data_IF_730385300473
#
_entry.id   IF_730385300473
#
_cell.length_a   1.000
_cell.length_b   1.000
_cell.length_c   1.000
_cell.angle_alpha   90.00
_cell.angle_beta   90.00
_cell.angle_gamma   90.00
#
_symmetry.space_group_name_H-M   'P 1'
#
loop_
_entity.id
_entity.type
_entity.pdbx_description
1 polymer ?
#
# COMPACT_ATOMS: atom_id res chain seq x y z
N UNK A 1 -20.78 16.51 0.29
CA UNK A 1 -19.74 15.65 -0.89
C UNK A 1 -18.66 16.05 -1.00
N UNK A 2 -18.11 17.59 -1.01
CA UNK A 2 -17.59 18.10 -1.37
C UNK A 2 -16.36 17.37 0.04
N UNK A 3 -16.94 17.51 1.12
CA UNK A 3 -15.94 17.30 2.23
C UNK A 3 -15.45 15.76 2.68
N UNK A 4 -16.10 15.06 1.97
CA UNK A 4 -15.43 13.44 1.76
C UNK A 4 -14.46 13.73 0.52
N UNK A 5 -14.60 14.32 -0.27
CA UNK A 5 -13.91 14.27 -2.05
C UNK A 5 -12.39 15.03 -1.91
N UNK A 6 -12.58 15.71 -0.38
CA UNK A 6 -10.92 16.08 -0.11
C UNK A 6 -10.43 15.12 1.17
N UNK A 7 -11.44 14.43 2.37
CA UNK A 7 -10.62 13.69 2.72
C UNK A 7 -10.63 12.48 2.61
N UNK A 8 -10.76 11.68 1.08
CA UNK A 8 -10.36 10.73 0.47
C UNK A 8 -8.67 10.89 0.19
N UNK A 9 -8.42 12.19 -0.51
CA UNK A 9 -6.86 12.38 -0.79
C UNK A 9 -6.04 12.21 0.41
N UNK A 10 -6.18 12.67 1.32
CA UNK A 10 -5.69 11.64 2.92
C UNK A 10 -5.44 10.89 3.32
N UNK A 11 -6.32 9.79 2.59
CA UNK A 11 -6.52 8.63 3.22
C UNK A 11 -5.26 7.89 2.03
N UNK A 12 -4.35 6.92 2.78
CA UNK A 12 -3.25 6.47 1.62
C UNK A 12 -3.55 5.03 2.06
N UNK A 13 -3.17 4.41 0.83
CA UNK A 13 -3.28 2.30 0.30
C UNK A 13 -1.59 2.34 1.36
N UNK A 14 -1.32 1.68 2.14
CA UNK A 14 -0.16 1.47 2.47
C UNK A 14 0.39 -0.14 1.92
N UNK A 15 1.84 0.14 1.07
CA UNK A 15 2.26 -0.95 0.58
C UNK A 15 3.82 -1.66 1.28
N UNK A 16 3.43 -2.16 1.89
CA UNK A 16 4.88 -3.14 2.51
C UNK A 16 5.15 -4.59 1.55
N UNK A 17 6.38 -4.96 1.85
CA UNK A 17 6.60 -6.40 1.16
C UNK A 17 5.76 -7.46 1.57
N UNK A 18 5.15 -7.32 2.36
CA UNK A 18 4.58 -8.62 3.47
C UNK A 18 2.98 -8.55 2.73
N UNK A 19 2.52 -6.87 2.14
CA UNK A 19 1.05 -6.95 2.14
C UNK A 19 0.44 -5.52 2.30
N UNK A 20 -0.70 -5.37 2.52
CA UNK A 20 -1.27 -4.39 1.82
C UNK A 20 -2.40 -3.79 3.16
N UNK A 21 -2.53 -2.27 3.21
CA UNK A 21 -3.33 -2.06 4.43
C UNK A 21 -3.75 -0.37 3.83
N UNK A 22 -4.72 0.00 5.11
CA UNK A 22 -4.85 1.51 4.87
C UNK A 22 -4.08 2.44 5.85
N UNK A 23 -4.15 3.77 5.87
CA UNK A 23 -3.96 4.75 6.87
C UNK A 23 -4.24 6.23 6.33
N UNK A 24 -4.06 7.05 7.30
CA UNK A 24 -4.79 8.27 6.99
C UNK A 24 -3.69 9.58 7.28
N UNK A 25 -3.71 10.59 6.85
CA UNK A 25 -3.12 11.72 7.53
C UNK A 25 -3.96 12.75 8.14
N UNK A 26 -2.70 12.96 9.49
CA UNK A 26 -3.04 13.21 10.48
C UNK A 26 -2.49 15.29 10.43
N UNK A 27 -3.11 15.85 9.85
CA UNK A 27 -1.85 17.85 9.44
C UNK A 27 -1.84 18.63 10.64
N UNK A 28 -1.87 17.97 11.69
CA UNK A 28 -1.73 18.85 12.28
C UNK A 28 -0.44 18.48 13.43
N UNK A 29 0.03 17.27 12.88
CA UNK A 29 0.82 16.51 13.37
C UNK A 29 1.96 16.21 11.81
N UNK A 30 1.54 15.97 11.18
CA UNK A 30 2.48 15.59 9.62
C UNK A 30 2.95 14.53 9.75
N UNK A 31 1.74 13.38 10.37
CA UNK A 31 2.10 11.97 10.41
C UNK A 31 0.89 11.71 9.25
N UNK A 32 1.23 10.23 9.00
CA UNK A 32 0.54 9.10 8.77
C UNK A 32 -0.13 8.24 9.30
N UNK A 33 -1.51 7.88 10.67
CA UNK A 33 -1.42 7.04 11.02
C UNK A 33 -1.55 5.73 10.38
N UNK A 34 -2.00 4.41 10.95
CA UNK A 34 -2.79 3.05 10.41
C UNK A 34 -2.03 1.75 11.97
N UNK A 35 -1.95 1.03 11.29
CA UNK A 35 -1.91 -0.32 11.92
C UNK A 35 -0.14 -0.95 12.42
N UNK A 36 0.08 -1.07 13.40
CA UNK A 36 0.97 -1.88 13.78
C UNK A 36 1.20 -2.73 12.84
N UNK A 37 0.35 -3.97 12.59
CA UNK A 37 0.75 -5.01 12.15
C UNK A 37 0.66 -4.88 10.45
N UNK A 38 0.24 -3.60 9.88
CA UNK A 38 0.27 -3.49 8.48
C UNK A 38 1.31 -2.87 8.02
N UNK A 39 2.14 -2.63 9.04
CA UNK A 39 4.16 -1.67 8.70
C UNK A 39 4.79 -2.58 9.62
N UNK A 40 4.46 -3.89 9.92
CA UNK A 40 5.01 -4.83 10.95
C UNK A 40 6.60 -5.41 10.77
N UNK A 41 7.80 -5.30 10.98
CA UNK A 41 8.96 -5.12 10.38
C UNK A 41 9.66 -4.50 9.44
N UNK A 42 8.51 -3.67 8.82
CA UNK A 42 8.94 -2.68 7.76
C UNK A 42 9.39 -1.20 8.44
N UNK A 43 10.79 -0.90 8.07
CA UNK A 43 10.96 0.47 8.48
C UNK A 43 10.86 1.13 7.56
N UNK A 44 10.31 1.29 6.11
CA UNK A 44 9.87 2.30 5.28
C UNK A 44 8.94 1.47 4.56
N UNK A 45 7.96 2.08 3.97
CA UNK A 45 6.77 1.74 3.19
C UNK A 45 6.54 2.51 2.31
N UNK A 46 5.53 1.85 1.19
CA UNK A 46 5.29 2.96 0.07
C UNK A 46 4.10 3.53 0.51
N UNK A 47 3.67 4.76 0.82
CA UNK A 47 2.62 5.35 0.54
C UNK A 47 1.73 5.69 -0.78
N UNK A 48 0.79 5.30 -0.98
CA UNK A 48 -0.10 5.44 -2.42
C UNK A 48 -1.49 6.31 -2.20
N UNK A 49 -1.06 6.99 -2.42
CA UNK A 49 -2.62 8.27 -2.34
C UNK A 49 -3.56 7.74 -3.66
N UNK A 50 -5.00 8.30 -3.36
CA UNK A 50 -6.08 8.43 -4.33
C UNK A 50 -5.68 8.07 -5.62
N UNK A 51 -4.64 8.81 -5.84
CA UNK A 51 -4.73 9.24 -7.70
C UNK A 51 -3.38 8.24 -7.98
N UNK A 52 -3.05 7.16 -7.35
CA UNK A 52 -1.89 6.17 -7.41
C UNK A 52 -0.63 6.56 -7.58
N UNK A 53 -0.68 7.72 -6.98
CA UNK A 53 1.14 8.29 -6.72
C UNK A 53 1.84 7.89 -5.43
N UNK A 54 2.87 7.41 -5.51
CA UNK A 54 3.55 6.64 -4.70
C UNK A 54 4.65 7.73 -3.85
N UNK A 55 4.97 7.89 -2.79
CA UNK A 55 6.47 8.18 -2.40
C UNK A 55 6.66 6.91 -0.81
N UNK A 56 7.45 7.41 -0.93
CA UNK A 56 8.01 6.45 0.93
C UNK A 56 8.01 7.15 2.35
N UNK A 57 7.79 6.32 3.16
CA UNK A 57 7.29 7.02 4.37
C UNK A 57 7.68 5.97 5.63
N UNK A 58 9.29 6.51 6.31
CA UNK A 58 9.94 6.01 7.56
C UNK A 58 8.86 5.50 8.48
N UNK A 59 8.52 4.60 9.15
CA UNK A 59 7.70 3.89 10.34
C UNK A 59 8.35 4.74 11.51
N UNK A 60 8.27 5.72 12.47
CA UNK A 60 8.75 6.14 12.96
C UNK A 60 8.43 5.90 14.67
N UNK A 61 7.22 5.84 14.86
CA UNK A 61 6.29 4.72 16.18
C UNK A 61 5.88 3.61 16.07
N UNK A 62 6.37 2.51 16.64
CA UNK A 62 5.02 1.64 17.04
C UNK A 62 4.45 1.52 18.44
N UNK A 63 3.26 0.86 18.63
CA UNK A 63 2.87 0.56 19.56
C UNK A 63 2.06 -0.65 19.42
N UNK A 64 2.79 -1.88 19.75
CA UNK A 64 2.23 -3.34 19.33
C UNK A 64 0.65 -3.76 19.98
N UNK A 65 1.21 -3.90 21.35
CA UNK A 65 -0.60 -4.00 21.99
C UNK A 65 -1.67 -3.23 21.61
N UNK A 66 -1.52 -2.10 21.30
CA UNK A 66 -2.84 -0.90 20.88
C UNK A 66 -2.84 -1.43 19.27
N UNK A 67 -1.87 -1.56 18.87
CA UNK A 67 -1.84 -1.89 16.77
C UNK A 67 -1.56 -0.95 16.22
N UNK A 68 -0.72 0.35 16.86
CA UNK A 68 -1.26 1.42 16.21
C UNK A 68 0.40 2.16 15.76
N UNK A 69 0.71 2.48 14.37
CA UNK A 69 1.96 2.85 14.01
C UNK A 69 1.62 4.28 13.51
N UNK A 70 2.89 5.32 13.24
CA UNK A 70 2.94 6.49 12.78
C UNK A 70 4.12 6.15 11.75
N UNK A 71 3.71 6.81 10.72
CA UNK A 71 4.11 6.74 9.71
C UNK A 71 4.60 8.24 9.18
N UNK A 72 6.11 8.25 8.51
CA UNK A 72 6.39 10.22 8.13
C UNK A 72 7.10 9.82 6.63
N UNK A 73 6.08 11.02 6.10
CA UNK A 73 6.04 10.47 4.81
C UNK A 73 7.02 11.61 3.92
N UNK A 74 8.05 11.19 3.28
CA UNK A 74 9.36 11.37 2.70
C UNK A 74 9.29 12.96 2.38
N UNK A 75 8.10 13.06 1.49
CA UNK A 75 7.39 14.35 0.62
C UNK A 75 6.34 15.29 1.99
N UNK A 76 6.40 16.59 1.65
CA UNK A 76 4.95 16.95 2.43
C UNK A 76 3.69 16.89 1.57
N UNK A 77 3.68 16.61 2.70
CA UNK A 77 1.65 16.19 2.14
C UNK A 77 0.97 17.79 2.30
N UNK A 78 -0.04 17.90 1.76
CA UNK A 78 -1.09 19.13 1.95
C UNK A 78 -2.36 18.85 1.37
N UNK A 79 -3.63 19.20 2.09
CA UNK A 79 -4.61 18.81 1.91
C UNK A 79 -5.18 19.83 3.17
N UNK A 80 -6.83 20.45 2.16
CA UNK A 80 -7.30 21.62 2.66
C UNK A 80 -8.00 20.66 4.21
N UNK A 81 -8.60 19.48 3.96
CA UNK A 81 -9.27 19.13 4.53
C UNK A 81 -8.81 17.09 5.02
N UNK A 82 -8.62 16.71 6.04
CA UNK A 82 -8.09 15.92 6.72
C UNK A 82 -9.13 15.31 7.95
N UNK A 83 -8.98 13.91 8.17
CA UNK A 83 -10.01 13.34 9.43
C UNK A 83 -9.79 14.49 10.09
N UNK A 84 -10.61 15.03 11.23
CA UNK A 84 -10.68 15.55 12.65
C UNK A 84 -10.76 14.67 13.61
N UNK A 85 -9.58 14.87 14.82
CA UNK A 85 -9.91 14.40 15.87
C UNK A 85 -10.19 15.29 16.91
N UNK A 86 -11.41 14.69 17.61
CA UNK A 86 -11.92 16.09 18.35
C UNK A 86 -12.24 14.88 19.83
N UNK A 87 -11.05 15.64 20.96
CA UNK A 87 -10.75 14.89 22.42
C UNK A 87 -12.10 14.85 23.22
N UNK A 88 -13.00 15.31 22.99
CA UNK A 88 -14.03 14.97 23.88
C UNK A 88 -15.51 14.23 23.22
N UNK A 89 -15.05 13.76 22.41
CA UNK A 89 -15.89 12.89 21.35
C UNK A 89 -16.55 11.92 21.81
N UNK A 90 -18.32 11.81 22.31
CA UNK A 90 -18.69 10.76 23.30
C UNK A 90 -18.93 9.77 21.65
N UNK A 91 -19.20 8.72 21.97
CA UNK A 91 -19.03 7.39 20.90
C UNK A 91 -20.58 6.96 22.04
N UNK A 92 -21.51 6.28 20.71
CA UNK A 92 -22.68 5.37 21.61
C UNK A 92 -23.19 4.66 20.71
N UNK A 93 -23.26 3.81 21.54
CA UNK A 93 -24.36 2.76 20.19
C UNK A 93 -25.15 2.99 19.13
N UNK A 94 -25.51 2.77 17.89
CA UNK A 94 -26.29 3.22 16.90
C UNK A 94 -25.46 4.38 16.44
N UNK A 95 -24.63 5.37 16.89
CA UNK A 95 -23.94 6.23 16.13
C UNK A 95 -23.50 5.91 14.58
N UNK A 96 -23.95 6.49 13.47
CA UNK A 96 -23.80 6.43 12.63
C UNK A 96 -22.18 6.21 12.29
N UNK A 97 -21.69 5.36 11.09
CA UNK A 97 -20.28 5.28 10.91
C UNK A 97 -20.13 5.06 9.83
N UNK A 98 -18.70 5.60 9.25
CA UNK A 98 -18.23 5.02 7.65
C UNK A 98 -16.70 4.37 8.24
N UNK A 99 -16.42 3.51 7.25
CA UNK A 99 -14.88 3.15 6.93
C UNK A 99 -14.32 3.42 5.74
N UNK A 100 -13.41 4.36 5.86
CA UNK A 100 -12.67 4.98 4.89
C UNK A 100 -11.44 4.06 4.52
N UNK A 101 -11.12 3.50 3.55
CA UNK A 101 -10.12 2.55 2.90
C UNK A 101 -9.33 2.02 1.68
N UNK A 102 -8.64 0.95 1.60
CA UNK A 102 -8.51 0.04 0.37
C UNK A 102 -8.62 -1.04 0.58
N UNK A 103 -9.61 -2.19 0.63
CA UNK A 103 -10.00 -3.40 0.84
C UNK A 103 -9.18 -3.97 -0.12
N UNK A 104 -8.80 -5.09 0.31
CA UNK A 104 -7.96 -6.11 -0.64
C UNK A 104 -6.56 -5.14 -1.48
N UNK A 105 -6.27 -3.94 -0.98
CA UNK A 105 -5.61 -3.28 -1.64
C UNK A 105 -6.08 -3.01 -2.77
N UNK A 106 -7.50 -2.77 -3.44
CA UNK A 106 -7.89 -2.25 -4.35
C UNK A 106 -8.21 -1.09 -4.53
N UNK A 107 -8.92 -0.30 -5.28
CA UNK A 107 -8.94 0.89 -5.14
C UNK A 107 -10.09 1.45 -4.13
N UNK A 108 -10.01 2.62 -3.32
CA UNK A 108 -11.03 3.04 -2.45
C UNK A 108 -12.26 3.16 -2.18
N UNK A 109 -12.57 2.68 -0.97
CA UNK A 109 -13.78 2.07 -1.23
C UNK A 109 -14.71 2.83 0.33
N UNK A 110 -15.84 3.64 0.60
CA UNK A 110 -16.55 3.41 1.37
C UNK A 110 -17.86 2.74 1.84
N UNK A 111 -17.64 2.26 3.25
CA UNK A 111 -18.74 1.60 3.66
C UNK A 111 -19.14 2.09 4.49
N UNK A 112 -20.27 1.74 4.80
CA UNK A 112 -21.48 2.44 6.48
C UNK A 112 -22.26 1.56 6.93
N UNK A 113 -22.27 1.84 8.18
CA UNK A 113 -22.77 0.88 9.52
C UNK A 113 -22.96 2.08 10.38
N UNK A 114 -23.33 1.01 11.56
CA UNK A 114 -23.53 1.67 12.93
C UNK A 114 -22.27 1.02 13.92
N UNK A 115 -22.52 2.01 14.89
CA UNK A 115 -21.54 1.22 16.38
C UNK A 115 -22.36 0.45 16.81
N UNK A 116 -22.04 -0.52 16.97
CA UNK A 116 -22.69 -2.14 17.92
C UNK A 116 -22.33 -1.89 19.46
N UNK A 117 -21.31 -1.56 19.51
CA UNK A 117 -20.96 -1.21 20.81
C UNK A 117 -19.31 -0.33 21.00
N UNK A 118 -19.53 0.72 21.77
CA UNK A 118 -18.29 1.64 21.82
C UNK A 118 -17.69 0.94 22.38
N UNK A 119 -17.42 0.02 23.64
CA UNK A 119 -16.24 -0.92 24.10
C UNK A 119 -16.61 -2.35 24.09
N UNK A 120 -16.35 -2.91 23.28
CA UNK A 120 -15.99 -4.66 23.37
C UNK A 120 -14.95 -4.96 23.85
N UNK A 121 -14.79 -6.01 24.62
CA UNK A 121 -13.72 -6.56 25.20
C UNK A 121 -13.71 -7.50 24.08
N UNK A 122 -12.55 -7.77 23.16
CA UNK A 122 -12.04 -8.94 22.20
C UNK A 122 -10.31 -9.37 22.59
N UNK A 123 -10.68 -10.93 23.37
CA UNK A 123 -9.33 -11.06 23.49
C UNK A 123 -8.37 -10.42 24.13
N UNK A 124 -8.98 -9.91 24.92
CA UNK A 124 -8.21 -8.88 26.10
C UNK A 124 -8.09 -7.65 26.10
N UNK A 125 -8.17 -7.16 24.69
CA UNK A 125 -8.37 -5.39 24.53
C UNK A 125 -9.94 -5.44 23.82
N UNK A 126 -9.84 -4.19 24.81
CA UNK A 126 -11.08 -3.32 24.57
C UNK A 126 -11.40 -2.32 22.86
N UNK A 127 -12.39 -2.70 22.13
CA UNK A 127 -12.38 -2.49 20.65
C UNK A 127 -13.40 -1.66 20.74
N UNK A 128 -13.79 -0.98 19.77
CA UNK A 128 -15.07 -0.46 18.43
C UNK A 128 -15.52 -1.10 18.44
N UNK A 129 -16.85 -1.86 18.95
CA UNK A 129 -17.60 -2.59 17.33
C UNK A 129 -18.55 -2.19 16.70
N UNK A 130 -18.83 -2.40 15.39
CA UNK A 130 -19.35 -2.22 14.10
C UNK A 130 -20.38 -3.19 12.99
N UNK A 131 -20.97 -2.59 12.96
CA UNK A 131 -21.49 -3.40 11.09
C UNK A 131 -21.22 -3.09 10.48
N UNK A 132 -20.19 -2.04 10.22
CA UNK A 132 -19.74 -1.53 9.32
C UNK A 132 -19.21 -2.81 8.28
N UNK A 133 -19.15 -3.10 7.20
CA UNK A 133 -18.38 -4.01 6.70
C UNK A 133 -16.47 -3.71 6.53
N UNK A 134 -15.94 -4.18 7.19
CA UNK A 134 -14.61 -4.04 7.28
C UNK A 134 -13.55 -5.42 6.68
N UNK A 135 -13.31 -5.19 6.04
CA UNK A 135 -12.39 -6.38 5.50
C UNK A 135 -10.60 -6.48 5.23
N UNK A 136 -10.21 -7.35 4.64
CA UNK A 136 -8.32 -7.26 4.89
C UNK A 136 -8.14 -5.86 3.80
N UNK A 137 -7.46 -5.05 4.15
CA UNK A 137 -7.12 -4.04 3.56
C UNK A 137 -7.21 -2.56 4.18
N UNK A 138 -8.61 -3.02 4.81
CA UNK A 138 -9.43 -1.81 5.29
C UNK A 138 -8.35 -1.46 7.22
N UNK A 139 -7.42 -2.25 7.60
CA UNK A 139 -6.82 -1.76 8.55
C UNK A 139 -5.92 -0.97 8.42
N UNK A 140 -5.67 0.11 9.61
CA UNK A 140 -5.33 0.98 9.60
C UNK A 140 -5.18 2.34 9.14
N UNK A 141 -7.12 2.11 8.32
CA UNK A 141 -7.58 3.15 7.78
C UNK A 141 -8.82 3.66 8.71
N UNK A 142 -9.07 5.19 8.42
CA UNK A 142 -10.36 5.82 9.65
C UNK A 142 -11.57 4.91 9.87
N UNK A 143 -12.13 4.90 10.88
CA UNK A 143 -13.76 4.95 11.37
C UNK A 143 -13.75 6.20 11.33
N UNK A 144 -15.23 6.73 10.86
CA UNK A 144 -15.51 8.18 11.21
C UNK A 144 -16.91 8.61 11.50
N UNK A 145 -17.34 9.28 12.42
CA UNK A 145 -19.20 9.75 12.09
C UNK A 145 -19.44 10.54 10.82
N UNK A 146 -20.79 10.66 11.07
CA UNK A 146 -21.56 11.51 9.72
C UNK A 146 -20.48 13.11 9.20
N UNK A 147 -19.87 13.42 10.69
CA UNK A 147 -19.28 14.95 10.42
C UNK A 147 -17.85 14.70 10.53
N UNK A 148 -17.47 13.45 9.87
CA UNK A 148 -15.98 13.02 9.22
C UNK A 148 -15.05 13.31 10.57
N UNK A 149 -15.08 13.03 11.79
CA UNK A 149 -14.48 13.07 13.24
C UNK A 149 -13.96 11.66 13.16
N UNK A 150 -12.67 11.49 13.51
CA UNK A 150 -12.12 9.97 14.13
C UNK A 150 -12.69 9.62 15.14
N UNK A 151 -13.75 7.96 14.89
CA UNK A 151 -14.19 7.37 16.06
C UNK A 151 -12.92 6.31 16.47
N UNK A 152 -12.21 5.73 15.18
CA UNK A 152 -11.16 4.92 15.47
C UNK A 152 -10.22 4.35 14.36
N UNK A 153 -9.51 3.35 14.51
CA UNK A 153 -8.86 2.77 12.88
C UNK A 153 -8.98 1.22 13.08
N UNK A 154 -9.80 1.21 11.88
CA UNK A 154 -10.42 0.13 11.75
C UNK A 154 -8.96 -1.32 11.64
N UNK A 155 -9.62 -2.34 12.28
CA UNK A 155 -8.55 -3.58 12.36
C UNK A 155 -9.68 -4.73 11.89
N UNK A 156 -8.98 -6.09 10.44
CA UNK A 156 -9.37 -6.63 10.15
C UNK A 156 -8.59 -7.47 11.28
N UNK A 157 -8.26 -8.18 11.70
CA UNK A 157 -7.70 -9.26 12.74
C UNK A 157 -8.38 -9.87 13.21
N UNK A 158 -9.73 -9.72 12.93
CA UNK A 158 -10.62 -10.62 13.64
C UNK A 158 -11.67 -11.31 12.80
N UNK A 159 -11.18 -12.12 12.28
CA UNK A 159 -11.94 -12.94 10.81
C UNK A 159 -13.27 -14.00 10.93
N UNK A 160 -13.53 -14.31 12.70
CA UNK A 160 -14.03 -15.30 12.56
C UNK A 160 -15.67 -15.02 13.22
N UNK A 161 -15.95 -13.94 12.32
CA UNK A 161 -17.38 -13.12 12.90
C UNK A 161 -17.82 -12.37 11.52
N UNK A 162 -19.10 -13.05 11.04
CA UNK A 162 -19.53 -12.56 10.00
C UNK A 162 -20.15 -10.96 10.06
N UNK A 163 -19.75 -10.13 9.22
CA UNK A 163 -20.25 -8.78 9.74
C UNK A 163 -20.49 -8.25 10.96
N UNK A 164 -18.89 -8.35 11.73
CA UNK A 164 -18.74 -8.19 12.94
C UNK A 164 -16.94 -7.24 12.43
N UNK A 165 -17.41 -5.72 13.24
CA UNK A 165 -15.62 -5.22 12.33
C UNK A 165 -15.43 -4.40 13.93
N UNK A 166 -14.07 -4.38 13.89
CA UNK A 166 -13.67 -3.42 15.11
C UNK A 166 -12.65 -2.48 14.81
N UNK A 167 -12.59 -2.20 15.81
CA UNK A 167 -11.51 -0.37 15.54
C UNK A 167 -10.99 -0.33 16.56
N UNK A 168 -9.51 0.14 16.58
CA UNK A 168 -8.93 0.35 17.85
C UNK A 168 -9.24 1.88 18.66
N UNK A 169 -9.90 2.58 19.43
CA UNK A 169 -10.74 3.79 19.79
C UNK A 169 -9.89 4.71 19.54
N UNK A 170 -10.04 5.85 19.09
CA UNK A 170 -9.50 7.45 19.01
C UNK A 170 -8.62 7.68 20.14
N UNK A 171 -9.25 7.44 21.56
CA UNK A 171 -9.02 7.56 22.70
C UNK A 171 -7.52 7.02 22.86
N UNK A 172 -7.26 5.82 22.16
CA UNK A 172 -5.74 5.15 22.32
C UNK A 172 -5.18 6.11 21.46
N UNK A 173 -5.03 6.48 20.40
CA UNK A 173 -4.20 7.53 19.55
C UNK A 173 -3.87 8.54 20.08
N UNK A 174 -4.96 9.39 20.86
CA UNK A 174 -4.89 10.56 21.54
C UNK A 174 -3.51 10.20 23.04
N UNK A 175 -3.94 9.14 23.50
CA UNK A 175 -2.46 8.75 24.31
C UNK A 175 -0.98 9.03 23.58
N UNK A 176 -1.30 7.72 22.92
CA UNK A 176 0.35 8.40 21.85
C UNK A 176 0.23 9.61 21.21
N UNK A 177 -0.13 10.41 20.91
CA UNK A 177 -0.19 11.94 20.09
C UNK A 177 0.58 12.82 21.32
N UNK A 178 -0.02 12.81 22.23
CA UNK A 178 1.16 13.34 23.67
C UNK A 178 2.31 13.37 23.74
N UNK A 179 3.14 12.14 23.40
CA UNK A 179 4.30 11.65 23.00
C UNK A 179 4.81 11.86 21.63
N UNK A 180 4.35 13.00 20.95
CA UNK A 180 4.21 12.96 19.24
C UNK A 180 5.81 13.96 19.53
N UNK A 181 5.52 14.96 20.31
CA UNK A 181 6.66 15.73 20.65
C UNK A 181 8.29 15.27 20.78
N UNK A 182 8.32 14.12 21.84
CA UNK A 182 9.25 13.90 22.01
C UNK A 182 9.95 12.69 21.08
N UNK A 183 9.44 12.26 20.25
CA UNK A 183 10.15 11.88 19.10
C UNK A 183 11.32 12.05 18.69
N UNK A 184 12.16 11.34 18.21
CA UNK A 184 13.12 11.52 17.63
C UNK A 184 12.89 10.51 16.37
N UNK A 185 12.01 11.04 15.64
CA UNK A 185 11.50 11.12 13.89
C UNK A 185 12.41 10.84 13.16
N UNK A 186 14.29 10.94 13.42
CA UNK A 186 15.20 10.01 12.14
C UNK A 186 15.14 8.41 12.94
N UNK A 187 14.74 8.37 13.72
CA UNK A 187 14.36 6.55 14.40
C UNK A 187 13.48 6.13 14.55
N UNK A 188 12.70 4.25 14.47
CA UNK A 188 12.01 3.52 14.99
C UNK A 188 11.65 3.82 16.75
N UNK A 189 10.69 4.18 17.08
CA UNK A 189 10.60 4.22 18.26
C UNK A 189 9.25 3.26 18.80
N UNK A 190 9.54 2.46 20.14
CA UNK A 190 8.69 1.53 20.17
C UNK A 190 7.98 1.51 21.46
N UNK A 191 6.77 1.65 21.76
CA UNK A 191 6.17 2.00 22.99
C UNK A 191 6.27 1.11 23.79
N UNK A 192 6.30 1.60 24.91
CA UNK A 192 6.68 0.26 25.89
C UNK A 192 5.42 -0.11 26.57
N UNK A 193 4.48 -0.99 26.15
CA UNK A 193 3.17 -1.48 26.79
C UNK A 193 2.43 -1.02 28.49
N UNK A 194 3.75 -1.29 29.26
CA UNK A 194 3.58 -0.98 30.77
C UNK A 194 3.93 0.56 31.00
N UNK A 195 4.56 1.18 30.93
CA UNK A 195 4.68 2.44 31.10
C UNK A 195 4.92 3.51 30.17
N UNK A 196 4.67 3.33 29.07
CA UNK A 196 4.45 4.25 28.04
C UNK A 196 5.74 5.17 27.35
N UNK A 197 6.91 4.51 27.91
CA UNK A 197 8.32 5.02 27.70
C UNK A 197 8.37 4.64 25.98
N UNK A 198 9.06 5.84 25.41
CA UNK A 198 9.68 5.34 23.52
C UNK A 198 10.79 4.78 23.98
N UNK A 199 10.91 4.00 23.29
CA UNK A 199 12.35 2.86 23.14
C UNK A 199 12.96 2.99 21.96
N UNK A 200 14.34 3.61 21.70
CA UNK A 200 14.52 3.67 20.40
C UNK A 200 15.97 2.30 19.86
N UNK A 201 16.72 1.95 21.16
CA UNK A 201 17.52 0.90 20.79
C UNK A 201 16.91 0.25 21.27
N UNK A 202 17.08 -1.42 20.79
CA UNK A 202 16.88 -2.27 20.52
C UNK A 202 17.24 -2.97 21.87
N UNK A 203 16.06 -3.98 22.88
CA UNK A 203 16.13 -4.05 24.39
C UNK A 203 15.33 -5.67 23.86
N UNK A 204 15.54 -6.61 24.59
CA UNK A 204 14.69 -7.53 25.82
C UNK A 204 13.80 -6.68 26.74
N UNK A 205 14.18 -5.95 26.85
CA UNK A 205 13.48 -4.86 28.47
C UNK A 205 13.64 -3.45 28.84
N UNK A 206 12.02 -3.00 28.49
CA UNK A 206 12.21 -1.81 28.97
C UNK A 206 13.36 -0.81 29.93
N UNK A 207 14.23 0.11 29.33
CA UNK A 207 14.95 1.09 30.47
C UNK A 207 14.47 1.46 31.72
N UNK A 208 13.15 2.03 31.67
CA UNK A 208 12.24 2.50 32.50
C UNK A 208 11.70 2.04 33.49
N UNK A 209 10.72 0.66 33.02
CA UNK A 209 9.87 0.31 34.02
C UNK A 209 10.67 -1.40 34.23
N UNK A 210 11.52 -1.90 33.47
CA UNK A 210 11.86 -3.45 33.67
C UNK A 210 10.52 -4.23 33.02
N UNK A 211 9.66 -3.72 32.07
CA UNK A 211 8.69 -4.99 31.42
C UNK A 211 9.52 -5.72 30.12
N UNK A 212 9.22 -6.71 30.10
CA UNK A 212 9.31 -7.27 29.05
C UNK A 212 9.19 -6.35 27.54
N UNK A 213 10.15 -6.41 26.74
CA UNK A 213 10.29 -6.11 25.22
C UNK A 213 10.48 -7.07 23.90
N UNK A 214 10.09 -7.26 23.35
CA UNK A 214 10.04 -8.00 21.88
C UNK A 214 11.19 -7.59 21.49
N UNK A 215 12.84 -7.96 21.34
CA UNK A 215 13.73 -7.07 20.20
C UNK A 215 13.32 -7.01 19.11
N UNK A 216 12.53 -8.00 18.15
CA UNK A 216 12.50 -7.87 17.15
C UNK A 216 11.38 -7.04 16.42
N UNK A 217 10.58 -6.35 17.30
CA UNK A 217 9.89 -4.89 16.97
C UNK A 217 10.74 -3.69 16.06
N UNK A 218 12.46 -4.11 16.76
CA UNK A 218 13.24 -2.80 16.00
C UNK A 218 13.94 -4.00 14.77
N UNK A 219 13.55 -5.12 14.66
CA UNK A 219 14.50 -5.39 13.64
C UNK A 219 13.92 -5.44 12.46
N UNK A 220 14.21 -4.61 11.36
CA UNK A 220 13.75 -4.69 10.08
C UNK A 220 13.39 -6.29 9.26
N UNK A 221 12.36 -6.73 9.20
CA UNK A 221 12.29 -8.11 8.46
C UNK A 221 12.90 -8.08 6.99
N UNK A 222 14.26 -8.97 6.81
CA UNK A 222 14.68 -9.39 5.87
C UNK A 222 13.87 -9.74 4.83
N UNK A 223 13.93 -9.66 3.30
CA UNK A 223 13.60 -9.75 2.01
C UNK A 223 13.81 -11.60 1.98
N UNK A 224 12.44 -12.19 1.74
CA UNK A 224 12.59 -13.29 0.57
C UNK A 224 13.39 -13.63 -0.54
N UNK A 225 14.27 -14.25 -0.71
CA UNK A 225 15.46 -14.12 -1.92
C UNK A 225 14.35 -13.82 -3.22
N UNK A 226 13.46 -14.20 -3.38
CA UNK A 226 12.88 -13.76 -4.88
C UNK A 226 12.44 -12.70 -4.59
N UNK A 227 11.70 -11.87 -3.46
CA UNK A 227 11.66 -10.23 -3.60
C UNK A 227 13.22 -9.64 -3.73
N UNK A 228 13.65 -10.11 -2.74
CA UNK A 228 15.39 -9.84 -3.01
C UNK A 228 15.74 -9.47 -4.35
N UNK A 229 15.98 -10.39 -4.62
CA UNK A 229 15.97 -10.78 -6.26
C UNK A 229 15.36 -9.65 -7.64
N UNK A 230 14.30 -9.67 -7.62
CA UNK A 230 13.35 -8.56 -8.38
C UNK A 230 13.52 -7.12 -7.38
N UNK A 231 14.32 -6.68 -6.15
CA UNK A 231 13.59 -5.29 -5.73
C UNK A 231 15.24 -5.03 -6.21
N UNK A 232 16.48 -6.16 -6.66
CA UNK A 232 17.57 -5.20 -7.04
C UNK A 232 17.33 -5.40 -8.29
N UNK A 233 16.66 -6.36 -8.80
CA UNK A 233 16.77 -6.14 -10.48
C UNK A 233 16.01 -4.35 -11.11
N UNK A 234 14.66 -4.03 -9.83
CA UNK A 234 14.18 -2.74 -10.05
C UNK A 234 15.12 -1.69 -9.51
N UNK A 235 16.09 -2.23 -8.96
CA UNK A 235 16.66 -0.67 -8.41
C UNK A 235 18.06 -0.41 -9.17
N UNK A 236 18.18 -1.56 -10.68
CA UNK A 236 18.97 -1.11 -11.44
C UNK A 236 18.69 -0.07 -12.57
N UNK A 237 17.41 0.18 -12.62
CA UNK A 237 16.55 1.11 -13.40
C UNK A 237 16.18 2.36 -12.91
N UNK A 238 16.89 2.61 -11.82
CA UNK A 238 16.97 3.63 -10.76
C UNK A 238 15.89 4.15 -10.21
N UNK A 239 14.82 3.04 -9.91
CA UNK A 239 13.58 3.17 -9.69
C UNK A 239 13.33 2.41 -8.23
N UNK A 240 13.04 3.57 -7.46
CA UNK A 240 13.08 2.70 -5.98
C UNK A 240 11.86 1.69 -5.66
N UNK A 241 12.70 0.66 -5.19
CA UNK A 241 11.72 -0.67 -4.93
C UNK A 241 10.61 -0.57 -4.41
N UNK A 242 11.02 0.38 -3.22
CA UNK A 242 9.98 0.69 -2.27
C UNK A 242 8.69 1.22 -2.70
N UNK A 243 8.90 2.15 -3.55
CA UNK A 243 7.83 2.75 -3.92
C UNK A 243 6.77 1.87 -5.47
N UNK A 244 8.04 0.83 -5.96
CA UNK A 244 7.09 -0.35 -6.32
C UNK A 244 6.65 -0.99 -6.30
N UNK A 245 6.72 -1.66 -4.51
CA UNK A 245 6.07 -2.91 -4.25
C UNK A 245 4.19 -2.82 -3.94
N UNK A 246 3.29 -3.53 -3.94
CA UNK A 246 2.48 -3.06 -4.30
C UNK A 246 1.76 -4.54 -2.97
N UNK A 247 2.15 -5.02 -2.67
CA UNK A 247 1.84 -6.56 -1.19
C UNK A 247 2.73 -7.32 -1.28
N UNK A 248 2.18 -8.59 -1.16
CA UNK A 248 3.12 -9.98 -1.13
C UNK A 248 3.10 -10.41 -2.29
N UNK A 249 5.12 -10.69 -2.69
CA UNK A 249 5.47 -11.00 -4.16
C UNK A 249 4.51 -10.17 -5.19
N UNK A 250 4.67 -9.05 -4.96
CA UNK A 250 3.67 -8.30 -5.93
C UNK A 250 4.08 -6.93 -6.30
N UNK A 251 4.64 -6.08 -7.65
CA UNK A 251 5.19 -4.88 -7.65
C UNK A 251 4.42 -4.03 -9.04
N UNK A 252 4.00 -2.81 -9.04
CA UNK A 252 3.58 -2.32 -10.04
C UNK A 252 4.01 -0.80 -9.80
N UNK A 253 4.89 -0.86 -11.15
CA UNK A 253 4.84 0.86 -11.00
C UNK A 253 4.97 1.39 -12.95
N UNK A 254 5.20 2.88 -13.09
CA UNK A 254 5.09 3.19 -14.35
C UNK A 254 6.72 3.12 -14.55
N UNK A 255 7.13 3.19 -15.52
CA UNK A 255 8.30 2.96 -16.36
C UNK A 255 7.74 3.80 -17.88
N UNK A 256 8.40 5.25 -18.21
CA UNK A 256 7.94 5.98 -19.00
C UNK A 256 6.60 6.01 -18.83
N UNK A 257 6.01 5.68 -20.01
CA UNK A 257 4.46 5.92 -19.88
C UNK A 257 3.49 4.46 -19.55
N UNK A 258 3.75 3.24 -19.75
CA UNK A 258 3.26 2.11 -19.79
C UNK A 258 3.11 1.61 -18.50
N UNK A 259 2.04 0.83 -17.77
CA UNK A 259 2.06 0.01 -16.34
C UNK A 259 3.36 -1.49 -16.48
N UNK A 260 3.66 -1.38 -15.44
CA UNK A 260 4.92 -2.51 -14.89
C UNK A 260 4.09 -3.16 -14.20
N UNK A 261 3.48 -4.73 -14.41
CA UNK A 261 3.53 -5.21 -13.12
C UNK A 261 4.10 -6.62 -12.84
N UNK A 262 4.62 -6.90 -11.86
CA UNK A 262 5.64 -7.89 -11.69
C UNK A 262 4.74 -8.95 -10.52
N UNK A 263 4.54 -10.06 -10.18
CA UNK A 263 3.92 -11.06 -9.62
C UNK A 263 3.76 -12.30 -9.66
N UNK A 264 4.06 -12.98 -8.72
CA UNK A 264 4.10 -14.78 -7.99
C UNK A 264 2.84 -15.20 -8.61
N UNK A 265 2.71 -15.98 -9.50
CA UNK A 265 1.49 -16.75 -9.71
C UNK A 265 1.36 -18.15 -9.53
N UNK A 266 0.31 -18.83 -8.85
CA UNK A 266 0.35 -20.37 -8.22
C UNK A 266 1.65 -20.82 -7.84
N UNK A 267 2.38 -19.71 -6.76
CA UNK A 267 3.59 -19.98 -5.73
C UNK A 267 5.13 -20.61 -7.12
N UNK A 268 4.70 -20.81 -8.02
CA UNK A 268 5.80 -21.41 -9.03
C UNK A 268 6.16 -20.31 -10.28
N UNK A 269 5.22 -19.28 -10.80
CA UNK A 269 5.91 -18.57 -12.05
C UNK A 269 5.74 -17.33 -11.24
N UNK A 270 6.78 -16.84 -12.07
CA UNK A 270 6.82 -15.21 -12.00
C UNK A 270 6.66 -14.26 -13.45
N UNK A 271 5.43 -13.76 -13.05
CA UNK A 271 5.56 -12.84 -14.13
C UNK A 271 5.35 -11.56 -14.20
N UNK A 272 5.85 -11.06 -15.46
CA UNK A 272 6.05 -9.76 -15.60
C UNK A 272 5.06 -9.43 -16.63
N UNK A 273 4.41 -8.28 -16.86
CA UNK A 273 3.49 -8.12 -18.21
C UNK A 273 2.80 -6.51 -17.73
N UNK A 274 2.76 -5.79 -18.76
CA UNK A 274 2.43 -4.40 -18.76
C UNK A 274 1.45 -4.51 -20.41
N UNK A 275 0.12 -4.08 -19.83
CA UNK A 275 -1.44 -3.54 -20.87
C UNK A 275 -0.55 -2.59 -21.44
N UNK A 276 -0.20 -2.83 -22.33
CA UNK A 276 0.39 -1.86 -23.31
C UNK A 276 -0.60 -0.83 -24.30
N UNK A 277 -1.51 -0.73 -24.99
CA UNK A 277 -2.34 0.30 -25.74
C UNK A 277 -3.91 -0.98 -26.04
N UNK A 278 -4.68 0.30 -25.65
CA UNK A 278 -5.92 0.05 -26.16
C UNK A 278 -6.09 -0.01 -27.95
N UNK A 279 -6.29 -1.37 -28.67
CA UNK A 279 -6.51 -1.56 -30.00
C UNK A 279 -7.60 -0.40 -30.89
N UNK A 280 -6.92 0.36 -32.01
CA UNK A 280 -7.66 1.30 -32.96
C UNK A 280 -8.69 0.83 -33.58
N UNK A 281 -9.51 1.45 -33.28
CA UNK A 281 -10.95 1.27 -33.88
C UNK A 281 -11.10 0.91 -35.19
N UNK A 282 -9.96 0.46 -36.15
CA UNK A 282 -10.10 0.96 -37.79
C UNK A 282 -8.45 0.20 -37.93
N UNK A 283 -8.43 -0.78 -38.75
CA UNK A 283 -7.08 -0.76 -39.73
C UNK A 283 -6.24 -1.65 -38.52
N UNK A 284 -6.52 -2.98 -38.37
CA UNK A 284 -6.28 -3.91 -37.14
C UNK A 284 -5.46 -4.55 -37.65
N UNK A 285 -5.49 -5.27 -39.09
CA UNK A 285 -4.35 -5.83 -39.86
C UNK A 285 -2.81 -5.33 -39.68
N UNK A 286 -2.02 -4.36 -40.03
CA UNK A 286 -0.65 -4.09 -40.01
C UNK A 286 -0.61 -4.18 -38.47
N UNK A 287 -1.42 -4.27 -37.58
CA UNK A 287 -0.69 -4.25 -36.30
C UNK A 287 -0.39 -5.79 -35.69
N UNK A 288 -1.54 -6.40 -36.27
CA UNK A 288 -1.82 -8.02 -35.85
C UNK A 288 -0.29 -8.50 -36.70
N UNK A 289 -0.66 -8.42 -37.93
CA UNK A 289 1.22 -9.06 -38.15
C UNK A 289 2.35 -8.53 -37.55
N UNK A 290 2.08 -7.03 -37.02
CA UNK A 290 3.53 -6.89 -36.20
C UNK A 290 3.68 -7.74 -35.21
N UNK A 291 2.45 -7.58 -34.30
CA UNK A 291 2.44 -8.90 -33.14
C UNK A 291 2.82 -9.98 -33.27
N UNK A 292 2.18 -10.78 -34.44
CA UNK A 292 2.55 -11.97 -34.91
C UNK A 292 3.63 -12.38 -35.64
N UNK A 293 4.50 -11.17 -36.30
CA UNK A 293 5.30 -11.44 -37.23
C UNK A 293 6.91 -11.11 -35.83
N UNK A 294 6.84 -9.88 -35.30
CA UNK A 294 7.67 -9.61 -34.35
C UNK A 294 8.82 -10.69 -33.85
N UNK A 295 9.61 -10.89 -33.62
CA UNK A 295 10.37 -11.60 -32.33
C UNK A 295 11.03 -10.85 -31.23
N UNK A 296 10.10 -11.26 -30.31
CA UNK A 296 10.43 -10.74 -28.84
C UNK A 296 11.09 -11.69 -27.89
N UNK A 297 11.37 -12.53 -28.01
CA UNK A 297 11.64 -13.95 -27.20
C UNK A 297 12.68 -12.78 -26.34
N UNK A 298 12.77 -13.37 -24.90
CA UNK A 298 11.71 -14.27 -24.75
C UNK A 298 10.42 -13.83 -24.23
N UNK A 299 10.43 -12.45 -24.75
CA UNK A 299 8.63 -12.09 -24.30
C UNK A 299 7.69 -12.21 -25.24
N UNK A 300 6.76 -12.37 -24.96
CA UNK A 300 5.80 -12.54 -25.82
C UNK A 300 4.29 -11.62 -25.36
N UNK A 301 3.91 -11.22 -27.17
CA UNK A 301 2.63 -10.63 -27.60
C UNK A 301 1.43 -10.70 -26.95
N UNK A 302 0.41 -10.48 -26.57
CA UNK A 302 -1.31 -11.09 -26.05
C UNK A 302 -1.73 -10.01 -26.58
N UNK A 303 -3.10 -10.54 -26.87
CA UNK A 303 -4.56 -9.60 -26.97
C UNK A 303 -5.58 -9.97 -26.37
N UNK A 304 -6.21 -9.33 -25.68
CA UNK A 304 -7.41 -9.53 -24.32
C UNK A 304 -8.18 -8.40 -24.19
N UNK A 305 -9.11 -8.52 -24.50
CA UNK A 305 -10.14 -7.52 -24.09
C UNK A 305 -10.01 -6.13 -24.61
N UNK A 306 -9.69 -6.16 -25.84
CA UNK A 306 -8.78 -4.94 -26.83
C UNK A 306 -7.68 -4.16 -26.71
N UNK A 307 -7.36 -5.18 -25.26
CA UNK A 307 -5.51 -4.35 -25.48
C UNK A 307 -4.73 -5.33 -25.92
N UNK A 308 -3.25 -4.75 -26.33
CA UNK A 308 -1.97 -5.49 -26.29
C UNK A 308 -1.52 -5.83 -24.81
N UNK A 309 -1.34 -6.57 -24.87
CA UNK A 309 -0.12 -7.17 -23.47
C UNK A 309 1.21 -7.36 -23.94
N UNK A 310 1.90 -7.02 -23.21
CA UNK A 310 3.44 -7.44 -23.40
C UNK A 310 3.80 -8.27 -22.13
N UNK A 311 4.26 -9.66 -22.12
CA UNK A 311 4.48 -10.50 -20.98
C UNK A 311 5.79 -11.24 -21.43
N UNK A 312 6.35 -11.24 -19.76
CA UNK A 312 7.32 -12.25 -19.61
C UNK A 312 7.14 -12.85 -18.82
N UNK A 313 7.27 -14.19 -18.82
CA UNK A 313 7.15 -15.53 -18.07
C UNK A 313 7.93 -16.75 -17.79
N UNK A 314 8.35 -16.60 -16.47
CA UNK A 314 9.62 -17.78 -15.81
C UNK A 314 9.21 -18.53 -14.85
N UNK A 315 9.98 -19.45 -15.28
CA UNK A 315 9.48 -20.73 -13.58
C UNK A 315 10.46 -20.15 -12.64
N UNK A 316 10.47 -19.31 -11.00
CA UNK A 316 10.72 -19.26 -9.82
C UNK A 316 12.44 -20.01 -9.75
N UNK A 317 12.25 -21.61 -10.00
CA UNK A 317 13.35 -22.46 -9.89
C UNK A 317 14.39 -22.09 -10.95
N UNK A 318 13.78 -21.29 -12.31
CA UNK A 318 15.09 -21.29 -13.18
C UNK A 318 15.83 -19.90 -12.46
N UNK A 319 15.56 -19.00 -12.13
CA UNK A 319 15.79 -17.83 -11.29
C UNK A 319 17.48 -18.33 -11.00
N UNK A 320 17.40 -19.52 -9.52
CA UNK A 320 17.98 -19.81 -9.00
C UNK A 320 18.79 -20.79 -9.41
N UNK A 321 18.85 -21.30 -10.49
CA UNK A 321 19.83 -22.39 -10.99
C UNK A 321 21.30 -22.21 -10.65
N UNK A 322 21.72 -20.77 -11.26
CA UNK A 322 23.20 -20.78 -11.30
C UNK A 322 23.32 -19.00 -11.49
N UNK A 323 24.09 -18.50 -11.20
CA UNK A 323 25.01 -17.10 -11.29
C UNK A 323 24.33 -16.50 -12.49
N UNK A 324 24.93 -17.33 -13.67
CA UNK A 324 24.52 -17.15 -14.84
C UNK A 324 23.58 -16.27 -15.25
N UNK A 325 22.83 -17.70 -14.63
CA UNK A 325 20.95 -17.72 -15.59
C UNK A 325 20.57 -16.94 -14.55
N UNK A 326 20.62 -16.54 -13.45
CA UNK A 326 20.59 -15.44 -12.70
C UNK A 326 20.35 -14.03 -13.28
N UNK A 327 21.69 -13.60 -13.18
CA UNK A 327 22.16 -12.57 -13.99
C UNK A 327 21.50 -12.22 -15.56
N UNK A 328 21.41 -12.93 -16.00
CA UNK A 328 20.81 -13.57 -17.68
C UNK A 328 19.37 -12.48 -17.50
N UNK A 329 18.79 -13.41 -16.18
CA UNK A 329 17.31 -13.09 -16.26
C UNK A 329 17.29 -11.90 -15.88
N UNK A 330 18.04 -11.38 -14.67
CA UNK A 330 17.77 -9.58 -14.29
C UNK A 330 17.79 -8.65 -15.73
N UNK A 331 18.52 -9.22 -16.82
CA UNK A 331 18.91 -8.10 -17.62
C UNK A 331 18.02 -8.26 -18.41
N UNK A 332 17.20 -9.67 -18.57
CA UNK A 332 15.63 -9.76 -19.47
C UNK A 332 14.80 -9.01 -18.81
N UNK A 333 14.44 -8.40 -17.38
CA UNK A 333 13.45 -7.92 -16.47
C UNK A 333 13.94 -6.80 -16.88
N UNK A 334 15.18 -6.58 -17.11
CA UNK A 334 14.95 -4.97 -17.23
C UNK A 334 15.29 -4.36 -18.57
N UNK A 335 15.36 -5.24 -20.00
CA UNK A 335 14.96 -5.51 -21.24
C UNK A 335 13.32 -5.04 -21.49
N UNK A 336 12.80 -6.13 -20.74
CA UNK A 336 11.23 -6.21 -20.73
C UNK A 336 10.80 -4.94 -20.59
N UNK A 337 11.26 -4.07 -19.57
CA UNK A 337 10.54 -2.61 -19.63
C UNK A 337 10.98 -1.49 -20.18
N UNK A 338 12.18 -1.79 -20.89
CA UNK A 338 12.29 -0.62 -21.89
C UNK A 338 11.96 -1.10 -23.11
N UNK A 339 11.68 -2.06 -23.71
CA UNK A 339 11.12 -2.39 -24.60
C UNK A 339 9.21 -2.16 -24.65
N UNK A 340 8.89 -2.57 -23.10
CA UNK A 340 7.54 -2.28 -23.20
C UNK A 340 7.10 -0.68 -23.28
N UNK A 341 8.25 0.40 -22.79
CA UNK A 341 8.48 1.51 -23.19
C UNK A 341 7.83 2.23 -24.66
N UNK A 342 9.33 1.37 -25.32
CA UNK A 342 9.35 1.29 -26.47
C UNK A 342 7.83 1.06 -27.53
N UNK A 343 7.36 -0.14 -27.32
CA UNK A 343 6.39 -0.56 -27.76
C UNK A 343 4.95 -0.05 -27.65
N UNK A 344 4.98 0.80 -26.42
CA UNK A 344 3.71 1.68 -26.11
C UNK A 344 3.88 2.71 -26.92
N UNK A 345 4.90 3.36 -26.85
CA UNK A 345 4.92 4.55 -28.22
C UNK A 345 4.84 4.00 -29.49
N UNK A 346 5.64 3.37 -29.61
CA UNK A 346 5.54 2.66 -31.28
C UNK A 346 4.13 2.10 -31.36
N UNK A 347 3.45 1.75 -31.00
CA UNK A 347 1.96 1.39 -31.32
C UNK A 347 0.79 2.46 -31.70
N UNK A 348 1.35 3.58 -30.46
CA UNK A 348 0.34 4.90 -30.99
C UNK A 348 0.46 5.32 -32.06
N UNK A 349 2.14 5.61 -32.01
CA UNK A 349 2.48 6.38 -33.43
C UNK A 349 2.54 5.65 -34.82
N UNK A 350 2.63 4.55 -34.77
CA UNK A 350 2.69 3.74 -36.00
C UNK A 350 1.04 3.07 -36.33
N UNK A 351 0.39 2.79 -35.43
CA UNK A 351 -0.47 1.81 -35.60
C UNK A 351 -1.85 2.24 -35.09
N UNK A 352 -1.68 3.82 -34.62
CA UNK A 352 -2.86 4.60 -34.35
C UNK A 352 -3.71 4.57 -32.68
N UNK A 353 -3.29 3.10 -31.72
CA UNK A 353 -3.27 2.74 -30.67
C UNK A 353 -3.62 3.66 -29.87
N UNK A 354 -4.09 4.08 -28.86
CA UNK A 354 -4.39 4.63 -27.27
C UNK A 354 -3.80 4.22 -26.49
N UNK A 355 -3.28 4.90 -25.66
CA UNK A 355 -2.73 4.86 -24.13
C UNK A 355 -3.52 3.92 -23.53
N UNK A 356 -3.29 3.12 -22.59
CA UNK A 356 -4.39 2.26 -21.30
C UNK A 356 -4.78 3.90 -20.42
N UNK A 357 -6.06 3.64 -19.72
CA UNK A 357 -6.02 4.52 -18.77
C UNK A 357 -5.32 3.97 -16.98
N UNK A 358 -4.26 3.26 -17.37
CA UNK A 358 -3.34 2.53 -16.53
C UNK A 358 -1.82 3.44 -16.92
N UNK A 359 -1.59 3.91 -18.39
CA UNK A 359 -0.43 4.37 -18.54
C UNK A 359 -0.45 5.97 -17.49
N UNK A 360 0.85 6.60 -17.27
CA UNK A 360 1.15 7.84 -16.41
C UNK A 360 0.41 8.65 -16.27
N UNK A 361 0.25 9.12 -18.33
CA UNK A 361 -0.03 10.18 -18.39
C UNK A 361 -2.10 10.28 -18.53
N UNK A 362 -2.52 9.09 -18.43
CA UNK A 362 -4.06 9.19 -18.32
C UNK A 362 -4.00 9.37 -16.74
N UNK A 363 -3.31 8.45 -16.10
CA UNK A 363 -3.32 8.77 -14.59
C UNK A 363 -3.49 10.03 -14.37
N UNK A 364 -2.01 10.93 -14.64
CA UNK A 364 -2.22 12.65 -14.46
C UNK A 364 -3.75 13.25 -15.09
N UNK A 365 -4.31 13.24 -15.97
CA UNK A 365 -4.94 13.19 -16.58
C UNK A 365 -6.53 13.49 -15.93
N UNK A 366 -6.55 12.27 -15.48
CA UNK A 366 -7.49 11.99 -14.17
C UNK A 366 -7.54 13.22 -12.96
N UNK A 367 -6.45 13.56 -12.26
CA UNK A 367 -6.40 14.54 -11.63
C UNK A 367 -7.20 16.00 -11.89
N UNK A 368 -6.71 16.73 -13.22
CA UNK A 368 -7.76 17.74 -13.62
C UNK A 368 -8.81 17.62 -13.63
N UNK A 369 -9.90 16.46 -14.33
CA UNK A 369 -10.98 16.41 -14.70
C UNK A 369 -11.66 16.14 -13.18
N UNK A 370 -11.35 16.80 -11.59
CA UNK A 370 -11.78 16.39 -10.20
C UNK A 370 -11.50 17.86 -9.74
#
# INVERSE_FOLDING_TARGET
>A
MEKLENIKKSIFKINTSEGTGSGFYLKDYDIVVTNYHVVAGSHEVSLEDYNSDRQVAKVILVHPEKDIAFLLPENKLSFEQTVEIIDNLEIKEKDKVSVLGYPFGMGFTVTEGIISSPKQNVSGRDLIQTDAPINPGNSGGPLVNEKWQLVGINTSKFTNADNTGFAVSFKELLEELKNIDKLDKTKLSVVCHSCGALITEKTDFCPSCGAKIDKNIFLEKKLEKLSQFIEDSIAKLNINPIIARAGYERWLFNYGSPEIRIFVFDNNYLYITSQLNVLPTKDLLPLYEHILGENVLPYQFGVHENCVYFSYRLAITDIFKNDETQNEISENIKNFILKADDFDDMFVDKYGCKKTAYSKENKANKKEDL
#
